data_IF_825035506834
#
_entry.id   IF_825035506834
#
_cell.length_a   1.000
_cell.length_b   1.000
_cell.length_c   1.000
_cell.angle_alpha   90.00
_cell.angle_beta   90.00
_cell.angle_gamma   90.00
#
_symmetry.space_group_name_H-M   'P 1'
#
loop_
_entity.id
_entity.type
_entity.pdbx_description
1 polymer ?
#
# COMPACT_ATOMS: atom_id res chain seq x y z
N UNK A 1 15.90 -0.93 -4.31
CA UNK A 1 15.80 0.88 -4.47
C UNK A 1 13.87 1.18 -4.23
N UNK A 2 13.37 -0.03 -5.01
CA UNK A 2 11.50 0.50 -4.81
C UNK A 2 11.21 0.53 -3.36
N UNK A 3 11.53 -0.05 -2.27
CA UNK A 3 11.35 -0.82 -1.11
C UNK A 3 11.79 0.77 -0.28
N UNK A 4 12.56 1.39 -0.37
CA UNK A 4 13.67 2.72 -0.22
C UNK A 4 12.55 4.06 -0.37
N UNK A 5 12.44 3.79 -1.25
CA UNK A 5 11.73 4.80 -2.26
C UNK A 5 9.95 4.89 -1.78
N UNK A 6 9.75 3.47 -1.72
CA UNK A 6 8.20 3.30 -0.86
C UNK A 6 7.96 4.23 0.67
N UNK A 7 9.16 3.83 1.55
CA UNK A 7 9.34 4.28 2.91
C UNK A 7 9.42 5.59 2.80
N UNK A 8 9.89 6.52 2.07
CA UNK A 8 10.16 7.87 1.69
C UNK A 8 8.56 8.97 1.50
N UNK A 9 7.57 8.15 1.54
CA UNK A 9 6.19 8.89 2.06
C UNK A 9 5.48 8.31 3.15
N UNK A 10 6.18 7.62 4.05
CA UNK A 10 5.43 7.07 5.07
C UNK A 10 5.66 8.30 5.91
N UNK A 11 4.21 8.66 7.06
CA UNK A 11 4.60 9.54 7.88
C UNK A 11 4.60 8.61 9.31
N UNK A 12 5.95 8.59 9.78
CA UNK A 12 6.60 8.51 11.21
C UNK A 12 6.31 8.90 12.38
N UNK A 13 5.52 10.36 12.39
CA UNK A 13 5.30 11.55 13.21
C UNK A 13 4.67 12.75 12.98
N UNK A 14 4.45 13.62 13.49
CA UNK A 14 4.06 15.31 13.05
C UNK A 14 5.27 15.83 12.60
N UNK A 15 5.09 16.03 11.05
CA UNK A 15 5.94 16.77 10.00
C UNK A 15 7.59 15.59 10.66
N UNK A 16 7.29 14.36 10.28
CA UNK A 16 8.20 13.36 10.30
C UNK A 16 8.14 12.17 9.12
N UNK A 17 7.99 13.10 7.53
CA UNK A 17 7.82 12.61 6.44
C UNK A 17 8.99 12.91 5.57
N UNK A 18 9.75 11.92 5.39
CA UNK A 18 10.93 12.09 4.64
C UNK A 18 10.38 13.19 3.31
N UNK A 19 9.42 12.80 2.13
CA UNK A 19 9.09 13.59 0.89
C UNK A 19 7.39 13.65 1.12
N UNK A 20 7.33 14.75 1.79
CA UNK A 20 5.90 15.62 1.20
C UNK A 20 5.34 15.45 -0.49
N UNK A 21 4.02 14.51 -0.94
CA UNK A 21 3.24 14.68 -2.03
C UNK A 21 2.09 14.57 -1.79
N UNK A 22 1.60 15.49 -2.44
CA UNK A 22 0.13 15.35 -2.55
C UNK A 22 -0.53 13.83 -2.75
N UNK A 23 0.19 13.30 -3.59
CA UNK A 23 -0.07 11.94 -4.36
C UNK A 23 0.39 10.80 -3.86
N UNK A 24 0.61 10.88 -2.66
CA UNK A 24 1.52 10.38 -1.51
C UNK A 24 1.28 8.76 -1.61
N UNK A 25 -0.18 8.56 -1.42
CA UNK A 25 -0.87 7.07 -1.65
C UNK A 25 -0.49 6.64 -2.69
N UNK A 26 -0.48 7.48 -4.27
CA UNK A 26 -0.42 7.09 -5.19
C UNK A 26 1.11 6.33 -5.73
N UNK A 27 1.66 7.27 -5.42
CA UNK A 27 3.26 7.19 -5.53
C UNK A 27 3.67 6.04 -5.00
N UNK A 28 3.20 5.69 -3.40
CA UNK A 28 3.72 4.58 -2.87
C UNK A 28 3.09 3.02 -3.56
N UNK A 29 1.90 3.04 -4.62
CA UNK A 29 1.18 2.23 -5.36
C UNK A 29 2.00 2.18 -6.38
N UNK A 30 2.94 3.71 -7.24
CA UNK A 30 3.33 3.12 -8.34
C UNK A 30 4.75 2.66 -7.98
N UNK A 31 5.40 2.98 -7.07
CA UNK A 31 6.71 2.51 -6.62
C UNK A 31 6.60 0.91 -6.66
N UNK A 32 5.78 0.60 -5.80
CA UNK A 32 5.35 -1.18 -5.82
C UNK A 32 5.43 -2.00 -6.73
N UNK A 33 4.64 -1.25 -7.73
CA UNK A 33 4.67 -1.93 -9.25
C UNK A 33 5.67 -2.30 -9.63
N UNK A 34 7.07 -1.66 -9.54
CA UNK A 34 7.87 -1.80 -10.25
C UNK A 34 8.66 -3.21 -9.81
N UNK A 35 8.56 -3.94 -8.53
CA UNK A 35 8.67 -4.76 -8.50
C UNK A 35 8.61 -5.97 -8.92
N UNK A 36 7.41 -6.36 -9.59
CA UNK A 36 7.28 -7.17 -10.57
C UNK A 36 7.88 -7.49 -11.98
N UNK A 37 8.62 -6.05 -12.40
CA UNK A 37 9.39 -6.51 -13.47
C UNK A 37 10.94 -6.50 -12.62
N UNK A 38 10.94 -6.37 -11.99
CA UNK A 38 12.31 -6.58 -11.31
C UNK A 38 12.04 -8.18 -11.05
N UNK A 39 11.27 -8.84 -10.72
CA UNK A 39 11.41 -10.54 -10.71
C UNK A 39 11.62 -11.24 -11.95
N UNK A 40 10.54 -10.44 -13.17
CA UNK A 40 10.77 -11.09 -14.27
C UNK A 40 11.96 -10.85 -15.14
N UNK A 41 12.14 -9.87 -14.68
CA UNK A 41 14.33 -9.94 -15.25
C UNK A 41 14.63 -10.72 -14.43
N UNK A 42 14.86 -10.84 -13.06
CA UNK A 42 15.66 -11.87 -12.39
C UNK A 42 15.18 -13.69 -12.97
N UNK A 43 13.86 -13.59 -13.18
CA UNK A 43 13.53 -15.04 -13.86
C UNK A 43 13.74 -15.24 -15.25
N UNK A 44 14.26 -14.07 -15.85
CA UNK A 44 14.63 -14.13 -17.74
C UNK A 44 16.11 -14.28 -17.33
N UNK A 45 16.90 -13.75 -16.96
CA UNK A 45 18.23 -13.26 -16.54
C UNK A 45 18.74 -14.64 -15.76
N UNK A 46 18.07 -15.40 -15.07
CA UNK A 46 18.71 -16.65 -14.72
C UNK A 46 18.97 -17.88 -16.00
N UNK A 47 18.39 -17.80 -16.68
CA UNK A 47 18.62 -18.58 -18.12
C UNK A 47 18.07 -19.82 -18.08
N UNK A 48 17.12 -20.06 -17.00
CA UNK A 48 16.93 -21.64 -16.49
C UNK A 48 15.00 -21.42 -17.08
N UNK A 49 14.95 -22.41 -17.57
CA UNK A 49 13.49 -22.69 -17.92
C UNK A 49 12.57 -23.00 -16.36
N UNK A 50 12.76 -23.58 -15.59
CA UNK A 50 12.54 -23.75 -14.28
C UNK A 50 12.03 -22.51 -13.69
N UNK A 51 13.15 -21.97 -13.27
CA UNK A 51 13.07 -20.34 -13.24
C UNK A 51 12.61 -19.17 -13.57
N UNK A 52 12.24 -18.99 -15.07
CA UNK A 52 11.38 -18.36 -15.88
C UNK A 52 9.89 -19.28 -15.41
N UNK A 53 9.73 -19.75 -15.05
CA UNK A 53 8.07 -20.76 -14.75
C UNK A 53 7.69 -20.32 -13.00
N UNK A 54 8.54 -20.12 -12.62
CA UNK A 54 8.54 -19.68 -10.85
C UNK A 54 8.63 -18.38 -11.28
N UNK A 55 9.31 -17.37 -11.91
CA UNK A 55 8.82 -16.16 -12.08
C UNK A 55 7.51 -15.70 -12.70
N UNK A 56 6.74 -16.57 -13.56
CA UNK A 56 5.55 -16.26 -14.40
C UNK A 56 4.65 -16.37 -13.16
N UNK A 57 4.56 -17.97 -12.29
CA UNK A 57 4.05 -17.88 -11.04
C UNK A 57 3.84 -16.68 -10.11
N UNK A 58 4.86 -16.35 -9.36
CA UNK A 58 5.12 -15.11 -8.75
C UNK A 58 4.38 -14.03 -9.47
N UNK A 59 4.59 -13.75 -9.90
CA UNK A 59 4.44 -12.06 -11.10
C UNK A 59 2.44 -12.27 -11.04
N UNK A 60 2.25 -13.32 -11.64
CA UNK A 60 0.61 -13.78 -12.02
C UNK A 60 -0.12 -13.05 -10.37
N UNK A 61 0.90 -14.18 -9.49
CA UNK A 61 0.16 -13.87 -7.82
C UNK A 61 0.09 -12.27 -7.35
N UNK A 62 1.60 -11.59 -7.80
CA UNK A 62 1.44 -10.23 -6.80
C UNK A 62 1.13 -9.30 -8.48
N UNK A 63 -0.05 -9.54 -8.79
CA UNK A 63 -0.76 -8.45 -9.89
C UNK A 63 -2.01 -9.21 -9.48
N UNK A 64 -2.32 -9.94 -9.49
CA UNK A 64 -3.51 -10.77 -8.97
C UNK A 64 -4.16 -9.35 -6.91
N UNK A 65 -3.04 -9.40 -6.55
CA UNK A 65 -3.15 -9.04 -5.07
C UNK A 65 -2.72 -7.88 -5.05
N UNK A 66 -2.20 -7.35 -6.03
CA UNK A 66 -1.99 -5.32 -5.87
C UNK A 66 -3.23 -4.46 -6.85
N UNK A 67 -4.38 -5.53 -7.19
CA UNK A 67 -5.40 -4.65 -7.93
C UNK A 67 -6.37 -4.15 -6.64
N UNK A 68 -6.70 -5.56 -5.55
CA UNK A 68 -7.31 -5.21 -4.58
C UNK A 68 -6.57 -4.49 -3.46
N UNK A 69 -5.47 -4.44 -3.34
CA UNK A 69 -4.59 -3.50 -2.64
C UNK A 69 -5.15 -2.56 -2.83
N UNK A 70 -5.26 -1.81 -4.27
CA UNK A 70 -5.43 -0.25 -4.26
C UNK A 70 -6.99 -0.26 -3.92
N UNK A 71 -7.27 -1.03 -4.47
CA UNK A 71 -9.54 -0.55 -4.18
C UNK A 71 -10.15 -0.30 -2.59
N UNK A 72 -9.06 -1.19 -1.70
CA UNK A 72 -9.38 -1.13 -0.28
C UNK A 72 -9.42 0.34 0.36
N UNK A 73 -7.92 0.68 -0.06
CA UNK A 73 -7.40 2.28 0.07
C UNK A 73 -8.59 3.33 -0.61
N UNK A 74 -9.24 2.89 -1.52
CA UNK A 74 -10.01 4.08 -1.96
C UNK A 74 -11.05 4.74 -0.72
N UNK A 75 -11.93 3.89 0.04
CA UNK A 75 -12.96 4.05 0.71
C UNK A 75 -11.72 5.15 1.86
N UNK A 76 -11.11 5.02 2.62
CA UNK A 76 -10.46 6.12 2.99
C UNK A 76 -10.23 7.27 2.82
N UNK A 77 -9.62 7.21 1.40
CA UNK A 77 -9.69 8.51 0.50
C UNK A 77 -10.49 9.05 0.26
N UNK A 78 -11.57 8.53 -0.16
CA UNK A 78 -13.29 9.36 -0.33
C UNK A 78 -13.78 9.84 1.15
N UNK A 79 -13.51 9.42 1.90
CA UNK A 79 -13.62 10.01 3.13
C UNK A 79 -12.96 10.97 3.88
N UNK A 80 -11.96 10.99 3.35
CA UNK A 80 -10.51 11.90 4.08
C UNK A 80 -10.51 13.09 3.08
N UNK A 81 -10.58 12.88 1.58
CA UNK A 81 -10.97 13.80 0.65
C UNK A 81 -9.35 14.45 -0.37
N UNK A 82 -8.15 13.52 0.34
CA UNK A 82 -6.96 13.30 0.42
C UNK A 82 -5.81 12.22 -0.14
N UNK A 83 -5.46 12.32 -1.01
CA UNK A 83 -4.49 11.44 -1.14
C UNK A 83 -3.03 11.32 -0.26
N UNK A 84 -3.08 12.24 0.55
CA UNK A 84 -1.80 12.44 1.06
C UNK A 84 -1.57 11.45 2.33
N UNK A 85 -0.98 11.08 2.60
CA UNK A 85 -1.25 10.08 3.91
C UNK A 85 -0.83 11.08 5.35
N UNK A 86 0.05 12.44 5.39
CA UNK A 86 0.18 13.32 6.48
C UNK A 86 -1.50 13.98 6.90
N UNK A 87 -2.54 13.54 5.87
CA UNK A 87 -3.45 14.27 6.21
C UNK A 87 -4.84 13.07 6.45
N UNK A 88 -4.34 11.98 6.03
CA UNK A 88 -4.79 11.14 6.69
C UNK A 88 -4.88 10.29 7.81
N UNK A 89 -3.66 10.38 8.08
CA UNK A 89 -3.17 10.17 9.82
C UNK A 89 -3.46 11.30 10.61
N UNK A 90 -3.57 12.74 10.29
CA UNK A 90 -4.43 13.60 10.62
C UNK A 90 -6.06 13.34 11.03
N UNK A 91 -6.53 12.69 9.83
CA UNK A 91 -8.12 12.61 10.47
C UNK A 91 -8.54 11.40 11.30
N UNK A 92 -7.43 10.64 11.29
CA UNK A 92 -7.54 9.33 12.56
C UNK A 92 -6.80 10.18 14.10
N UNK A 93 -6.39 11.53 13.97
CA UNK A 93 -5.62 11.92 15.59
C UNK A 93 -7.33 12.37 16.55
N UNK A 94 -8.41 12.14 16.24
CA UNK A 94 -8.97 12.50 16.74
C UNK A 94 -10.20 11.12 17.66
N UNK A 95 -10.08 11.76 19.54
CA UNK A 95 -10.92 10.52 19.85
C UNK A 95 -12.23 10.36 19.48
N UNK A 96 -12.65 9.39 19.55
CA UNK A 96 -14.58 9.31 19.28
C UNK A 96 -15.00 8.89 20.89
N UNK A 97 -15.73 9.31 21.35
CA UNK A 97 -16.65 9.43 22.28
C UNK A 97 -15.74 9.40 24.16
N UNK A 98 -14.56 10.22 23.41
CA UNK A 98 -13.37 10.54 24.61
C UNK A 98 -12.37 9.67 25.09
N UNK A 99 -12.58 8.74 24.52
CA UNK A 99 -11.76 7.26 25.41
C UNK A 99 -11.23 6.49 23.99
N UNK A 100 -12.42 6.16 22.50
CA UNK A 100 -11.71 5.46 21.65
C UNK A 100 -11.18 6.17 20.36
N UNK A 101 -10.20 5.51 19.85
CA UNK A 101 -8.63 6.58 19.01
C UNK A 101 -10.17 6.44 17.71
N UNK A 102 -10.24 7.64 17.14
CA UNK A 102 -11.09 7.50 15.94
C UNK A 102 -10.03 6.77 14.39
N UNK A 103 -9.55 5.60 14.71
CA UNK A 103 -9.31 4.82 13.66
C UNK A 103 -10.26 4.38 12.76
N UNK A 104 -9.81 4.14 11.23
CA UNK A 104 -10.66 3.43 10.40
C UNK A 104 -11.37 2.36 10.50
N UNK A 105 -10.22 1.86 11.01
CA UNK A 105 -10.28 0.01 11.18
C UNK A 105 -12.05 -0.57 12.14
N UNK A 106 -11.83 0.78 12.65
CA UNK A 106 -13.17 0.61 13.68
C UNK A 106 -14.62 0.83 13.37
N UNK A 107 -14.75 1.28 12.00
CA UNK A 107 -15.64 1.43 11.25
C UNK A 107 -15.81 0.01 10.82
N UNK A 108 -17.40 0.12 10.03
CA UNK A 108 -17.74 -1.35 9.55
C UNK A 108 -17.23 -1.72 8.23
N UNK A 109 -17.32 -0.52 7.39
CA UNK A 109 -16.32 -0.34 6.08
C UNK A 109 -15.06 -0.51 6.16
N UNK A 110 -14.59 0.18 6.99
CA UNK A 110 -12.88 0.69 7.75
C UNK A 110 -12.03 -0.42 7.87
N UNK A 111 -12.99 -1.58 8.53
CA UNK A 111 -12.35 -2.92 9.08
C UNK A 111 -12.49 -3.94 7.78
N UNK A 112 -13.86 -3.57 7.45
CA UNK A 112 -13.87 -4.83 5.78
C UNK A 112 -12.46 -4.48 4.55
N UNK A 113 -12.17 -3.08 4.83
CA UNK A 113 -11.12 -2.69 4.14
C UNK A 113 -9.85 -3.15 4.58
N UNK A 114 -9.70 -3.02 5.86
CA UNK A 114 -8.61 -3.69 6.68
C UNK A 114 -8.28 -5.18 6.45
N UNK A 115 -9.56 -6.14 6.61
CA UNK A 115 -8.98 -7.47 6.17
C UNK A 115 -8.65 -7.50 4.76
N UNK A 116 -9.26 -7.07 3.48
CA UNK A 116 -8.53 -7.22 2.53
C UNK A 116 -7.57 -6.65 2.06
N UNK A 117 -7.24 -5.53 2.95
CA UNK A 117 -5.97 -5.10 2.33
C UNK A 117 -4.46 -5.56 3.24
N UNK A 118 -5.19 -6.28 4.22
CA UNK A 118 -4.01 -7.08 5.27
C UNK A 118 -4.04 -8.52 4.76
N UNK A 119 -5.13 -9.34 4.31
CA UNK A 119 -4.56 -10.42 3.57
C UNK A 119 -4.17 -10.34 1.83
N UNK A 120 -4.17 -9.06 1.36
CA UNK A 120 -3.56 -9.38 0.16
C UNK A 120 -2.06 -8.58 0.28
N UNK A 121 -1.85 -7.57 1.27
CA UNK A 121 -0.48 -7.64 1.38
C UNK A 121 0.30 -8.58 1.74
N UNK A 122 -0.09 -9.54 2.41
CA UNK A 122 0.32 -10.72 2.63
C UNK A 122 1.42 -11.80 1.99
N UNK A 123 0.67 -11.22 0.57
CA UNK A 123 1.69 -11.84 -0.59
C UNK A 123 2.50 -11.09 -1.35
#
# INVERSE_FOLDING_TARGET
>A
ATAILALGVIPYGRNMTPFIIDGGILFFFAVGSTTELAVFMAGWGSNNKFSMLGAMRAIAQMISYELPLIITVLPVVMIVGSLNPDKIVAAQSTYSLGFMPHWFVFTPWGAAAFILFFVSGLV
#
